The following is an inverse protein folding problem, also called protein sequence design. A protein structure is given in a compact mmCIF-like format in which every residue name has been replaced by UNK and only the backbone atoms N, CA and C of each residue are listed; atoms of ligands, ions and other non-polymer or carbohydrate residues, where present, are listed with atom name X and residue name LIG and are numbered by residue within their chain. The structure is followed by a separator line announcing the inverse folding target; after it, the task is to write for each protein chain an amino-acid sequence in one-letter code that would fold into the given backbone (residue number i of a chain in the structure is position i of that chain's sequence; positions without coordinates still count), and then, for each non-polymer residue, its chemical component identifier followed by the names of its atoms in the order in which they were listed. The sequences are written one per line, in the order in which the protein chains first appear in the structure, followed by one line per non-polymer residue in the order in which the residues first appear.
data_IF_840667963740
#
_entry.id   IF_840667963740
#
_cell.length_a   1.000
_cell.length_b   1.000
_cell.length_c   1.000
_cell.angle_alpha   90.00
_cell.angle_beta   90.00
_cell.angle_gamma   90.00
#
_symmetry.space_group_name_H-M   'P 1'
#
loop_
_entity.id
_entity.type
_entity.pdbx_description
1 polymer ?
#
# COMPACT_ATOMS: atom_id res chain seq x y z
N UNK A 1 -20.61 -14.11 -16.24
CA UNK A 1 -19.33 -13.77 -16.59
C UNK A 1 -20.08 -13.81 -17.80
N UNK A 2 -19.27 -12.24 -18.44
CA UNK A 2 -19.35 -12.28 -20.22
C UNK A 2 -19.30 -12.88 -21.00
N UNK A 3 -19.64 -13.60 -21.60
CA UNK A 3 -18.56 -14.45 -23.11
C UNK A 3 -17.50 -13.80 -23.63
N UNK A 4 -16.17 -14.35 -24.08
CA UNK A 4 -15.15 -13.38 -24.82
C UNK A 4 -15.64 -12.76 -25.67
N UNK A 5 -16.65 -12.88 -27.14
CA UNK A 5 -16.76 -12.52 -27.85
C UNK A 5 -17.95 -11.01 -27.37
N UNK A 6 -18.32 -10.97 -26.08
CA UNK A 6 -18.97 -10.04 -25.43
C UNK A 6 -18.37 -8.89 -24.64
N UNK A 7 -17.11 -9.04 -24.90
CA UNK A 7 -15.74 -8.61 -24.17
C UNK A 7 -15.79 -7.11 -24.69
N UNK A 8 -16.38 -6.19 -24.52
CA UNK A 8 -15.53 -4.49 -25.00
C UNK A 8 -13.75 -4.89 -24.54
N UNK A 9 -12.86 -4.32 -25.79
CA UNK A 9 -11.98 -4.20 -26.06
C UNK A 9 -11.17 -3.08 -25.25
N UNK A 10 -11.02 -2.64 -24.83
CA UNK A 10 -9.82 -1.29 -24.38
C UNK A 10 -8.82 -0.97 -25.87
N UNK A 11 -9.72 0.58 -26.16
CA UNK A 11 -8.79 0.80 -28.17
C UNK A 11 -7.33 0.76 -27.66
N UNK A 12 -6.29 -0.30 -28.35
CA UNK A 12 -4.84 0.14 -27.85
C UNK A 12 -4.36 1.29 -28.57
N UNK A 13 -4.89 2.53 -27.90
CA UNK A 13 -3.90 3.72 -28.25
C UNK A 13 -2.92 3.80 -27.63
N UNK A 14 -1.58 4.84 -28.39
CA UNK A 14 -0.22 4.96 -27.64
C UNK A 14 -0.97 5.80 -26.37
N UNK A 15 -0.21 5.93 -24.83
CA UNK A 15 -0.39 6.56 -24.20
C UNK A 15 0.13 8.15 -24.28
N UNK A 16 -0.62 8.82 -24.17
CA UNK A 16 -0.21 10.27 -24.17
C UNK A 16 0.97 10.90 -23.60
N UNK A 17 2.01 11.51 -24.17
CA UNK A 17 3.38 11.94 -23.31
C UNK A 17 3.12 12.75 -21.63
N UNK A 18 2.06 13.25 -22.03
CA UNK A 18 1.34 14.53 -21.29
C UNK A 18 1.18 13.69 -19.90
N UNK A 19 0.54 12.33 -20.11
CA UNK A 19 -0.25 11.10 -19.17
C UNK A 19 0.88 10.55 -18.35
N UNK A 20 2.07 10.34 -19.25
CA UNK A 20 3.11 9.41 -18.40
C UNK A 20 3.26 10.05 -17.05
N UNK A 21 3.78 8.98 -16.25
CA UNK A 21 3.81 9.19 -14.77
C UNK A 21 5.64 9.71 -15.24
N UNK A 22 5.94 10.64 -14.98
CA UNK A 22 6.83 11.26 -14.62
C UNK A 22 7.84 11.06 -13.51
N UNK A 23 9.34 9.90 -13.43
CA UNK A 23 9.69 9.76 -12.10
C UNK A 23 11.09 10.50 -11.99
N UNK A 24 11.10 10.88 -10.74
CA UNK A 24 12.65 12.41 -10.84
C UNK A 24 13.03 11.91 -9.17
N UNK A 25 14.27 12.56 -9.09
CA UNK A 25 14.70 11.90 -7.58
C UNK A 25 15.64 13.71 -7.40
N UNK A 26 14.87 14.64 -6.78
CA UNK A 26 14.92 15.62 -6.57
C UNK A 26 15.90 15.49 -5.37
N UNK A 27 16.54 14.98 -4.60
CA UNK A 27 17.59 14.69 -4.15
C UNK A 27 18.48 13.14 -4.08
N UNK A 28 19.48 13.28 -4.12
CA UNK A 28 19.77 11.67 -3.37
C UNK A 28 19.29 10.87 -2.54
N UNK A 29 18.59 9.77 -2.18
CA UNK A 29 18.13 9.05 -1.71
C UNK A 29 19.17 8.52 -0.76
N UNK A 30 20.60 8.49 -1.03
CA UNK A 30 21.49 7.79 -0.17
C UNK A 30 21.94 9.19 1.00
N UNK A 31 21.70 10.12 0.28
CA UNK A 31 21.90 11.19 1.98
C UNK A 31 21.28 11.25 2.96
N UNK A 32 20.12 10.61 3.29
CA UNK A 32 19.57 10.86 4.40
C UNK A 32 19.85 9.10 5.18
N UNK A 33 20.60 8.53 4.26
CA UNK A 33 20.81 7.15 5.39
C UNK A 33 21.87 7.33 6.66
N UNK A 34 21.19 7.22 8.14
CA UNK A 34 21.75 6.62 8.72
C UNK A 34 23.33 6.00 8.75
N UNK A 35 24.75 6.74 8.69
CA UNK A 35 25.66 5.51 9.17
C UNK A 35 25.71 4.32 10.25
N UNK A 36 26.24 3.76 9.52
CA UNK A 36 25.82 1.58 10.33
C UNK A 36 27.39 1.56 11.02
N UNK A 37 27.10 2.03 12.39
CA UNK A 37 28.14 1.29 13.30
C UNK A 37 28.48 -0.08 13.20
N UNK A 38 29.92 -0.64 13.09
CA UNK A 38 30.39 -2.10 13.56
C UNK A 38 30.04 -2.53 14.59
N UNK A 39 29.88 -1.78 15.41
CA UNK A 39 29.31 -2.14 16.70
C UNK A 39 28.10 -1.61 17.58
N UNK A 40 27.04 -2.28 16.63
CA UNK A 40 26.13 -1.57 17.01
C UNK A 40 25.85 -1.87 18.43
N UNK A 41 25.18 -0.50 19.53
CA UNK A 41 24.45 -0.31 20.44
C UNK A 41 23.29 -1.86 20.99
N UNK A 42 23.53 -2.00 22.61
CA UNK A 42 22.24 -3.00 22.36
C UNK A 42 20.28 -2.09 22.08
N UNK A 43 19.76 -3.20 21.81
CA UNK A 43 18.60 -2.95 21.06
C UNK A 43 17.46 -1.88 21.66
N UNK A 44 17.38 -0.39 21.68
CA UNK A 44 16.33 0.24 22.33
C UNK A 44 14.88 0.34 21.98
N UNK A 45 13.97 0.15 22.05
CA UNK A 45 12.41 0.09 21.32
C UNK A 45 12.45 1.73 21.26
N UNK A 46 12.28 1.52 19.89
CA UNK A 46 11.39 2.60 19.17
C UNK A 46 10.02 2.77 19.01
N UNK A 47 9.64 4.10 18.98
CA UNK A 47 7.92 3.95 19.14
C UNK A 47 7.42 3.32 17.87
N UNK A 48 8.01 2.97 16.42
CA UNK A 48 7.35 1.94 15.86
C UNK A 48 7.98 0.26 16.00
N UNK A 49 9.50 0.40 16.59
CA UNK A 49 9.85 -1.32 16.16
C UNK A 49 10.05 -1.74 18.18
N UNK A 50 8.89 -1.55 18.35
CA UNK A 50 8.88 -2.74 20.26
C UNK A 50 9.29 -4.63 20.02
N UNK A 51 9.73 -4.28 21.31
CA UNK A 51 9.85 -5.84 21.47
C UNK A 51 9.33 -7.41 20.65
N UNK A 52 7.53 -6.72 20.57
CA UNK A 52 6.75 -8.21 20.27
C UNK A 52 6.92 -7.41 18.72
N UNK A 53 7.15 -6.19 18.36
CA UNK A 53 6.84 -5.96 16.84
C UNK A 53 8.02 -6.59 16.04
N UNK A 54 9.59 -6.74 16.65
CA UNK A 54 10.91 -7.26 16.27
C UNK A 54 10.59 -8.81 16.63
N UNK A 55 10.23 -9.31 17.40
CA UNK A 55 9.82 -10.56 17.49
C UNK A 55 9.12 -11.38 16.59
N UNK A 56 8.14 -10.66 15.84
CA UNK A 56 7.55 -10.44 14.71
C UNK A 56 7.82 -10.67 13.99
N UNK A 57 9.20 -10.24 13.75
CA UNK A 57 9.79 -10.45 12.49
C UNK A 57 10.81 -11.81 12.29
N UNK A 58 10.79 -12.37 13.41
CA UNK A 58 11.70 -13.72 13.34
C UNK A 58 13.35 -13.44 13.28
N UNK A 59 13.72 -12.26 13.37
CA UNK A 59 15.01 -11.70 13.58
C UNK A 59 15.68 -12.06 13.99
N UNK A 60 15.57 -12.37 15.31
CA UNK A 60 16.19 -12.68 16.78
C UNK A 60 16.43 -14.64 16.75
N UNK A 61 15.50 -15.05 16.11
CA UNK A 61 15.34 -16.84 16.65
C UNK A 61 15.58 -17.19 14.90
N UNK A 62 16.34 -16.11 14.24
CA UNK A 62 17.21 -16.57 12.91
C UNK A 62 18.75 -17.77 13.12
N UNK A 63 18.39 -19.15 12.94
CA UNK A 63 19.54 -19.33 13.19
C UNK A 63 20.65 -19.53 11.89
N UNK A 64 20.84 -18.64 11.22
CA UNK A 64 21.58 -18.79 9.58
C UNK A 64 22.51 -17.57 9.96
N UNK A 65 21.78 -16.11 10.72
CA UNK A 65 22.94 -15.17 11.28
C UNK A 65 23.51 -15.57 12.77
N UNK A 66 24.97 -15.33 12.79
CA UNK A 66 25.69 -15.40 14.16
C UNK A 66 25.26 -14.26 14.87
N UNK A 67 25.37 -14.38 16.25
CA UNK A 67 24.92 -13.20 17.39
C UNK A 67 24.87 -11.81 17.11
N UNK A 68 26.15 -11.68 16.35
CA UNK A 68 26.64 -10.40 15.75
C UNK A 68 25.78 -9.52 14.84
N UNK A 69 25.37 -10.50 13.59
CA UNK A 69 24.80 -10.22 12.79
C UNK A 69 23.45 -10.31 12.72
N UNK A 70 22.68 -10.79 14.15
CA UNK A 70 21.44 -10.73 14.38
C UNK A 70 20.94 -9.04 15.03
N UNK A 71 22.24 -8.87 16.33
CA UNK A 71 22.47 -7.73 16.53
C UNK A 71 22.53 -6.52 15.48
N UNK A 72 23.53 -6.53 14.11
CA UNK A 72 23.42 -5.78 13.93
C UNK A 72 22.25 -5.46 12.88
N UNK A 73 21.31 -6.14 12.24
CA UNK A 73 20.02 -6.47 11.73
C UNK A 73 19.14 -5.68 12.44
N UNK A 74 18.79 -6.09 13.49
CA UNK A 74 18.19 -4.73 14.65
C UNK A 74 18.47 -3.85 14.40
N UNK A 75 19.65 -3.21 14.90
CA UNK A 75 20.09 -1.92 14.35
C UNK A 75 19.74 -1.52 13.50
N UNK A 76 20.12 -1.71 11.97
CA UNK A 76 19.61 -1.42 10.97
C UNK A 76 17.95 -1.20 11.29
N UNK A 77 17.26 -2.36 11.60
CA UNK A 77 15.60 -1.90 11.30
C UNK A 77 15.34 -0.57 12.49
N UNK A 78 16.20 -0.68 13.58
CA UNK A 78 15.85 0.26 14.48
C UNK A 78 15.78 1.69 13.88
N UNK A 79 16.82 1.64 12.98
CA UNK A 79 17.64 3.19 12.58
C UNK A 79 16.26 3.64 11.50
N UNK A 80 15.57 2.45 10.88
CA UNK A 80 14.94 2.87 9.63
C UNK A 80 13.46 2.33 10.01
N UNK A 81 13.03 2.25 11.41
CA UNK A 81 11.84 2.01 11.81
C UNK A 81 10.54 2.27 10.98
N UNK A 82 10.77 3.95 10.54
CA UNK A 82 9.82 4.74 10.22
C UNK A 82 9.56 4.18 8.75
N UNK A 83 10.38 3.44 7.97
CA UNK A 83 10.63 2.73 7.06
C UNK A 83 9.50 1.41 6.37
N UNK A 84 9.08 0.90 8.23
CA UNK A 84 8.32 -0.66 8.14
C UNK A 84 6.85 -0.24 8.58
N UNK A 85 5.65 -0.75 8.32
CA UNK A 85 4.61 -0.47 8.24
C UNK A 85 3.73 -2.34 8.90
N UNK A 86 3.69 -2.03 9.90
CA UNK A 86 2.93 -3.13 10.86
C UNK A 86 1.17 -3.25 10.80
N UNK A 87 0.99 -2.10 10.63
CA UNK A 87 -0.50 -1.40 10.41
C UNK A 87 -0.82 -0.71 9.03
N UNK A 88 -1.96 -0.72 8.96
CA UNK A 88 -2.50 0.06 7.64
C UNK A 88 -2.85 1.73 8.16
N UNK A 89 -2.45 2.11 9.10
CA UNK A 89 -2.07 3.52 9.50
C UNK A 89 -0.43 4.03 9.54
N UNK A 90 0.31 3.34 9.15
CA UNK A 90 1.75 3.44 9.26
C UNK A 90 1.99 3.52 7.71
N UNK A 91 0.93 2.84 7.07
CA UNK A 91 1.27 2.72 5.34
C UNK A 91 1.71 4.66 4.81
N UNK A 92 3.26 4.37 3.97
CA UNK A 92 3.37 5.37 3.73
C UNK A 92 2.91 6.17 2.35
N UNK A 93 2.68 7.09 1.64
CA UNK A 93 2.56 7.78 0.75
C UNK A 93 4.08 8.23 -0.68
N UNK A 94 4.18 8.31 -1.66
CA UNK A 94 4.62 8.76 -2.37
C UNK A 94 4.67 10.36 -2.21
N UNK A 95 5.98 10.89 -2.10
CA UNK A 95 6.26 12.16 -2.33
C UNK A 95 5.54 12.73 -4.38
N UNK A 96 4.96 13.69 -4.39
CA UNK A 96 4.66 14.23 -5.69
C UNK A 96 5.79 14.63 -6.17
N UNK A 97 6.69 14.88 -5.73
CA UNK A 97 8.60 15.16 -6.26
C UNK A 97 8.78 14.23 -6.81
N UNK A 98 8.67 13.15 -5.93
CA UNK A 98 9.19 12.03 -6.66
C UNK A 98 8.74 11.34 -7.77
N UNK A 99 7.17 11.03 -7.51
CA UNK A 99 6.64 10.63 -8.74
C UNK A 99 5.03 11.19 -8.90
N UNK A 100 5.16 11.94 -10.23
CA UNK A 100 3.86 12.98 -10.68
C UNK A 100 2.69 11.60 -10.74
N UNK A 101 1.39 12.85 -9.98
CA UNK A 101 0.29 12.15 -10.23
C UNK A 101 -0.13 11.08 -11.94
N UNK A 102 -0.83 9.85 -11.23
CA UNK A 102 -0.93 9.37 -12.69
C UNK A 102 -2.09 10.13 -13.26
N UNK A 103 -1.85 10.32 -14.62
CA UNK A 103 -3.30 10.88 -15.74
C UNK A 103 -3.90 9.98 -16.18
N UNK A 104 -5.43 9.63 -15.92
CA UNK A 104 -5.82 8.43 -16.45
C UNK A 104 -6.25 9.38 -18.40
N UNK A 105 -5.64 8.93 -18.95
CA UNK A 105 -6.29 9.75 -20.91
C UNK A 105 -7.99 9.14 -20.98
N UNK A 106 -8.16 10.37 -21.12
CA UNK A 106 -9.63 9.82 -21.19
C UNK A 106 -10.06 10.15 -23.43
N UNK A 107 -11.19 9.16 -23.77
CA UNK A 107 -11.74 8.80 -24.66
C UNK A 107 -12.87 9.47 -24.49
N UNK A 108 -13.36 10.28 -25.46
CA UNK A 108 -15.27 10.81 -25.67
C UNK A 108 -15.96 9.46 -25.27
N UNK A 109 -16.47 9.36 -23.91
CA UNK A 109 -17.84 8.69 -23.89
C UNK A 109 -18.81 8.92 -23.16
N UNK A 110 -19.54 8.38 -22.90
CA UNK A 110 -20.73 8.47 -22.09
C UNK A 110 -20.37 7.64 -20.50
N UNK A 111 -20.51 8.89 -19.46
CA UNK A 111 -20.09 8.17 -18.33
C UNK A 111 -21.13 6.98 -18.02
N UNK A 112 -20.80 5.78 -17.15
CA UNK A 112 -21.66 4.83 -16.90
C UNK A 112 -21.74 4.68 -14.91
N UNK A 113 -23.22 4.62 -15.00
CA UNK A 113 -23.34 4.35 -13.51
C UNK A 113 -24.60 3.08 -13.74
N UNK A 114 -23.75 1.82 -13.25
CA UNK A 114 -24.07 0.68 -12.77
C UNK A 114 -24.93 0.64 -11.53
N UNK A 115 -25.81 -0.11 -11.11
CA UNK A 115 -26.12 -0.41 -9.66
C UNK A 115 -25.20 -1.64 -9.40
N UNK A 116 -24.83 -1.43 -7.88
CA UNK A 116 -23.84 -2.20 -7.19
C UNK A 116 -24.71 -3.32 -7.06
N UNK A 117 -24.44 -4.58 -6.54
CA UNK A 117 -25.02 -6.01 -6.21
C UNK A 117 -25.22 -5.78 -4.67
N UNK A 118 -26.38 -6.44 -4.14
CA UNK A 118 -26.80 -6.35 -2.51
C UNK A 118 -25.04 -6.87 -1.53
N UNK A 119 -25.45 -6.59 -0.59
CA UNK A 119 -24.33 -7.15 0.00
C UNK A 119 -24.82 -7.81 1.10
N UNK A 120 -24.37 -9.30 0.44
CA UNK A 120 -24.88 -10.69 1.74
C UNK A 120 -24.98 -10.08 3.13
N UNK A 121 -26.32 -10.39 3.53
CA UNK A 121 -26.35 -10.20 4.99
C UNK A 121 -25.39 -10.63 6.35
N UNK A 122 -24.91 -12.14 6.23
CA UNK A 122 -23.80 -12.66 6.80
C UNK A 122 -22.53 -11.62 6.77
N UNK A 123 -22.43 -10.82 5.92
CA UNK A 123 -20.94 -10.17 5.87
C UNK A 123 -21.52 -8.46 6.08
N UNK A 124 -22.26 -7.95 5.75
CA UNK A 124 -22.68 -6.60 5.46
C UNK A 124 -22.36 -5.51 6.63
N UNK A 125 -21.98 -5.85 7.87
CA UNK A 125 -20.95 -5.12 9.26
C UNK A 125 -19.74 -5.30 8.74
N UNK A 126 -19.57 -6.37 8.35
CA UNK A 126 -17.69 -6.23 8.43
C UNK A 126 -17.77 -5.64 6.82
N UNK A 127 -18.22 -5.55 6.12
CA UNK A 127 -18.01 -4.99 5.00
C UNK A 127 -17.99 -3.31 5.13
N UNK A 128 -18.99 -3.12 5.71
CA UNK A 128 -19.02 -1.38 6.24
C UNK A 128 -17.72 -1.01 7.17
N UNK A 129 -16.89 -1.85 8.43
CA UNK A 129 -16.21 -1.47 8.57
C UNK A 129 -14.98 -1.47 7.94
N UNK A 130 -14.73 -2.42 7.23
CA UNK A 130 -13.68 -2.01 6.06
C UNK A 130 -13.98 -0.75 5.30
N UNK A 131 -15.08 -0.43 4.62
CA UNK A 131 -15.16 0.66 4.29
C UNK A 131 -15.42 1.90 4.89
N UNK A 132 -15.12 2.17 5.82
CA UNK A 132 -15.27 3.05 6.72
C UNK A 132 -13.75 3.20 7.59
N UNK A 133 -13.10 2.41 7.82
CA UNK A 133 -11.58 2.13 7.81
C UNK A 133 -10.99 3.05 6.70
N UNK A 134 -11.40 2.35 5.56
CA UNK A 134 -10.88 2.93 4.37
C UNK A 134 -10.83 4.36 3.95
N UNK A 135 -12.10 4.78 4.45
CA UNK A 135 -12.62 6.17 4.11
C UNK A 135 -11.26 7.32 5.49
N UNK A 136 -11.78 6.57 6.77
CA UNK A 136 -10.63 6.93 7.76
C UNK A 136 -9.27 6.93 7.23
N UNK A 137 -8.60 5.85 6.87
CA UNK A 137 -7.50 5.87 6.29
C UNK A 137 -6.91 6.95 5.12
N UNK A 138 -7.84 7.70 4.67
CA UNK A 138 -7.57 8.05 3.58
C UNK A 138 -7.92 7.41 2.26
N UNK A 139 -8.21 6.16 1.91
CA UNK A 139 -8.11 5.45 0.93
C UNK A 139 -9.03 5.60 -0.07
N UNK A 140 -10.47 6.07 0.65
CA UNK A 140 -11.30 6.42 0.17
C UNK A 140 -12.57 7.44 0.21
N UNK A 141 -13.16 8.03 -0.50
CA UNK A 141 -13.77 9.47 -0.36
C UNK A 141 -14.80 9.31 -0.64
N UNK A 142 -16.15 10.11 -0.25
CA UNK A 142 -16.78 10.35 -0.89
C UNK A 142 -16.94 10.93 -2.03
N UNK A 143 -17.70 11.09 -3.27
CA UNK A 143 -17.76 11.58 -4.34
C UNK A 143 -19.25 11.80 -4.70
N UNK A 144 -19.30 13.08 -5.78
CA UNK A 144 -20.36 13.34 -6.11
C UNK A 144 -20.17 13.10 -8.17
N UNK A 145 -19.82 11.23 -8.57
CA UNK A 145 -19.39 11.18 -9.53
C UNK A 145 -20.62 10.77 -10.81
N UNK A 146 -20.68 10.77 -12.27
CA UNK A 146 -21.52 10.33 -13.02
C UNK A 146 -20.94 8.89 -13.25
N UNK A 147 -19.43 8.91 -13.02
CA UNK A 147 -19.45 7.30 -12.89
C UNK A 147 -19.38 6.33 -11.49
N UNK A 148 -20.45 5.49 -11.95
CA UNK A 148 -20.44 4.33 -10.82
C UNK A 148 -20.16 3.26 -10.87
N UNK A 149 -19.27 2.04 -10.84
CA UNK A 149 -18.77 0.61 -11.16
C UNK A 149 -19.31 0.09 -9.92
N UNK A 150 -20.24 -1.46 -10.60
CA UNK A 150 -20.43 -2.39 -9.57
C UNK A 150 -19.18 -3.20 -9.39
N UNK A 151 -19.60 -3.44 -7.97
CA UNK A 151 -18.80 -4.21 -6.88
C UNK A 151 -19.41 -5.57 -6.64
N UNK A 152 -18.41 -6.12 -6.06
CA UNK A 152 -18.71 -7.48 -4.94
C UNK A 152 -17.96 -7.76 -4.13
N UNK A 153 -18.55 -8.77 -3.12
CA UNK A 153 -17.42 -8.79 -1.79
C UNK A 153 -16.73 -10.30 -2.02
N UNK A 154 -15.93 -10.59 -1.76
CA UNK A 154 -15.16 -12.15 -1.63
C UNK A 154 -14.71 -12.08 -0.65
N UNK A 155 -15.17 -13.44 0.02
CA UNK A 155 -14.16 -14.06 1.05
C UNK A 155 -12.79 -14.47 0.78
N UNK A 156 -11.80 -14.20 2.01
CA UNK A 156 -10.45 -14.48 1.33
C UNK A 156 -10.38 -15.63 2.33
N UNK A 157 -9.23 -16.91 2.19
CA UNK A 157 -9.04 -18.00 3.04
C UNK A 157 -8.95 -18.04 4.37
N UNK A 158 -8.23 -16.21 4.66
CA UNK A 158 -7.52 -16.26 5.85
C UNK A 158 -9.20 -15.49 6.50
N UNK A 159 -10.00 -16.02 6.51
CA UNK A 159 -11.54 -15.61 7.04
C UNK A 159 -11.64 -13.91 7.41
N UNK A 160 -10.80 -13.37 6.61
CA UNK A 160 -10.53 -11.13 6.29
C UNK A 160 -11.31 -11.54 4.67
#
# INVERSE_FOLDING_TARGET
YKSVDRKANPVAATLPEDAKVKRRFPENPLNTLPPLSPHPPDFLPTKRLSHERLASLGVLDNEFLLPEERRLAVHVLALNADAIAFDSEERGTFRDDYISPAIIPLVEHEPWARKSFPIPPGIRDEVHRQIDEKIRLGLLEPSDSSYRTQWFCVAKKNGK
#
